data_IF_803609000743
#
_entry.id   IF_803609000743
#
_cell.length_a   1.000
_cell.length_b   1.000
_cell.length_c   1.000
_cell.angle_alpha   90.00
_cell.angle_beta   90.00
_cell.angle_gamma   90.00
#
_symmetry.space_group_name_H-M   'P 1'
#
loop_
_entity.id
_entity.type
_entity.pdbx_description
1 polymer ?
#
# COMPACT_ATOMS: atom_id res chain seq x y z
N UNK A 1 1.25 -21.19 -12.68
CA UNK A 1 -0.10 -21.41 -11.63
C UNK A 1 0.41 -19.76 -10.80
N UNK A 2 -0.83 -19.36 -10.76
CA UNK A 2 -0.75 -18.13 -9.60
C UNK A 2 -0.58 -18.35 -8.18
N UNK A 3 0.31 -17.83 -7.37
CA UNK A 3 0.69 -18.30 -6.56
C UNK A 3 -0.63 -17.44 -5.08
N UNK A 4 -0.94 -18.13 -4.40
CA UNK A 4 -1.94 -17.18 -3.60
C UNK A 4 -0.85 -16.14 -2.22
N UNK A 5 -1.63 -15.41 -1.86
CA UNK A 5 -0.79 -14.55 -0.76
C UNK A 5 -1.02 -15.07 0.42
N UNK A 6 0.02 -15.23 1.35
CA UNK A 6 -0.29 -15.40 2.58
C UNK A 6 -0.13 -14.82 3.84
N UNK A 7 -0.62 -14.60 4.70
CA UNK A 7 -0.37 -13.54 5.63
C UNK A 7 0.86 -14.59 6.55
N UNK A 8 2.00 -14.40 7.13
CA UNK A 8 2.47 -15.02 7.78
C UNK A 8 3.06 -14.69 9.41
N UNK A 9 3.56 -15.50 10.04
CA UNK A 9 3.53 -15.40 11.42
C UNK A 9 5.42 -14.61 12.07
N UNK A 10 5.97 -14.15 12.90
CA UNK A 10 7.36 -14.15 13.05
C UNK A 10 8.03 -15.08 12.38
N UNK A 11 7.82 -16.16 12.56
CA UNK A 11 8.46 -17.44 12.18
C UNK A 11 8.48 -18.05 11.13
N UNK A 12 7.87 -17.00 9.97
CA UNK A 12 7.27 -17.55 8.37
C UNK A 12 6.01 -18.87 8.33
N UNK A 13 5.69 -19.02 9.50
CA UNK A 13 4.77 -19.88 9.19
C UNK A 13 3.14 -19.36 8.92
N UNK A 14 2.55 -20.01 8.16
CA UNK A 14 1.33 -19.21 7.11
C UNK A 14 0.27 -19.02 8.57
N UNK A 15 -0.01 -17.84 8.65
CA UNK A 15 -1.40 -17.79 9.40
C UNK A 15 -2.87 -17.41 8.82
N UNK A 16 -2.46 -17.40 7.64
CA UNK A 16 -3.81 -17.13 7.01
C UNK A 16 -3.53 -16.83 5.64
N UNK A 17 -4.61 -17.16 5.27
CA UNK A 17 -4.50 -17.10 3.67
C UNK A 17 -6.11 -15.94 2.93
N UNK A 18 -5.99 -14.77 2.62
CA UNK A 18 -6.83 -14.16 2.23
C UNK A 18 -7.44 -14.55 1.02
N UNK A 19 -8.23 -14.20 1.08
CA UNK A 19 -9.25 -14.69 0.09
C UNK A 19 -9.01 -13.69 -1.15
N UNK A 20 -8.47 -13.98 -2.44
CA UNK A 20 -7.51 -13.35 -3.09
C UNK A 20 -8.44 -12.47 -4.19
N UNK A 21 -9.88 -12.30 -4.33
CA UNK A 21 -11.29 -11.20 -5.06
C UNK A 21 -10.86 -9.82 -4.25
N UNK A 22 -10.49 -10.18 -2.75
CA UNK A 22 -10.22 -8.83 -1.59
C UNK A 22 -8.98 -8.31 -1.89
N UNK A 23 -7.50 -8.96 -2.65
CA UNK A 23 -6.30 -8.35 -2.67
C UNK A 23 -6.50 -7.47 -3.62
N UNK A 24 -5.89 -6.30 -3.42
CA UNK A 24 -5.26 -5.23 -4.34
C UNK A 24 -4.14 -5.08 -3.88
N UNK A 25 -3.11 -4.74 -5.02
CA UNK A 25 -1.78 -4.23 -5.47
C UNK A 25 -2.10 -2.66 -4.62
N UNK A 26 -1.73 -1.91 -4.05
CA UNK A 26 -1.78 -0.32 -4.30
C UNK A 26 -0.51 0.25 -4.78
N UNK A 27 -1.04 1.05 -5.62
CA UNK A 27 -0.43 1.88 -6.69
C UNK A 27 -0.64 3.45 -6.07
N UNK A 28 0.58 4.09 -6.56
CA UNK A 28 0.53 5.53 -6.90
C UNK A 28 -0.07 6.38 -8.21
N UNK A 29 -0.53 6.93 -8.26
CA UNK A 29 -0.87 8.23 -6.96
C UNK A 29 -1.78 8.06 -5.49
N UNK A 30 -1.74 8.80 -4.56
CA UNK A 30 -2.50 8.25 -3.50
C UNK A 30 -3.39 9.73 -3.56
N UNK A 31 -4.59 10.27 -3.81
CA UNK A 31 -4.91 11.67 -3.43
C UNK A 31 -5.75 12.00 -2.09
N UNK A 32 -5.43 12.78 -1.27
CA UNK A 32 -6.17 13.27 -0.08
C UNK A 32 -6.66 14.48 -0.41
N UNK A 33 -7.22 15.11 0.47
CA UNK A 33 -8.22 16.30 0.77
C UNK A 33 -6.91 16.85 1.99
N UNK A 34 -6.49 17.81 1.34
CA UNK A 34 -5.12 18.37 1.95
C UNK A 34 -5.46 18.78 3.74
N UNK A 35 -6.18 19.18 4.20
CA UNK A 35 -6.68 19.47 5.59
C UNK A 35 -6.79 18.15 6.37
N UNK A 36 -7.35 17.05 5.59
CA UNK A 36 -7.22 15.72 6.43
C UNK A 36 -5.90 14.92 6.04
N UNK A 37 -4.77 15.31 5.55
CA UNK A 37 -3.75 14.61 5.23
C UNK A 37 -2.85 15.01 6.48
N UNK A 38 -3.11 16.67 6.28
CA UNK A 38 -2.16 17.39 7.64
C UNK A 38 -2.49 17.03 8.74
N UNK A 39 -3.84 16.69 9.08
CA UNK A 39 -4.28 16.20 10.42
C UNK A 39 -3.67 14.79 10.69
N UNK A 40 -3.78 14.27 10.30
CA UNK A 40 -3.24 12.67 10.27
C UNK A 40 -1.87 12.79 10.44
N UNK A 41 -0.97 12.88 9.53
CA UNK A 41 0.63 13.31 9.68
C UNK A 41 0.80 14.25 11.05
N UNK A 42 -0.15 15.66 11.40
CA UNK A 42 0.31 15.68 13.17
C UNK A 42 0.15 14.60 13.89
N UNK A 43 -1.04 14.10 13.92
CA UNK A 43 -1.16 13.16 14.85
C UNK A 43 -0.34 11.81 14.84
N UNK A 44 0.25 11.92 13.57
CA UNK A 44 1.38 10.89 13.44
C UNK A 44 2.72 11.42 14.13
N UNK A 45 3.06 12.49 14.43
CA UNK A 45 3.91 13.09 14.62
C UNK A 45 3.79 13.54 15.86
N UNK A 46 2.96 13.54 16.29
CA UNK A 46 2.21 13.85 17.94
C UNK A 46 2.55 12.27 18.67
N UNK A 47 1.89 11.65 18.43
CA UNK A 47 1.86 9.92 18.89
C UNK A 47 3.47 9.06 18.59
N UNK A 48 4.25 9.83 18.27
CA UNK A 48 5.39 9.47 17.52
C UNK A 48 5.52 7.89 16.77
N UNK A 49 4.49 7.79 16.22
CA UNK A 49 4.56 6.91 15.53
C UNK A 49 5.60 6.39 14.18
N UNK A 50 6.10 5.56 14.32
CA UNK A 50 7.54 5.18 13.30
C UNK A 50 7.14 4.57 12.01
N UNK A 51 6.35 2.95 12.09
CA UNK A 51 6.17 2.22 11.42
C UNK A 51 5.24 2.47 10.33
N UNK A 52 4.95 3.94 9.89
CA UNK A 52 3.75 4.41 8.74
C UNK A 52 4.36 4.65 7.28
N UNK A 53 4.29 3.39 6.61
CA UNK A 53 4.59 2.81 5.09
C UNK A 53 3.71 3.49 4.15
N UNK A 54 2.77 3.93 3.97
CA UNK A 54 2.54 5.57 3.07
C UNK A 54 1.17 6.00 3.73
N UNK A 55 1.10 6.85 2.63
CA UNK A 55 -0.07 8.04 3.50
C UNK A 55 -1.39 7.32 3.51
N UNK A 56 -1.92 6.79 2.70
CA UNK A 56 -3.55 5.91 2.64
C UNK A 56 -3.35 5.65 4.56
N UNK A 57 -2.08 4.44 4.49
CA UNK A 57 -2.09 3.88 6.10
C UNK A 57 -1.95 5.25 7.05
N UNK A 58 -1.20 6.05 6.82
CA UNK A 58 -1.44 6.95 7.99
C UNK A 58 -3.03 7.47 8.49
N UNK A 59 -3.76 8.26 7.19
CA UNK A 59 -4.80 8.86 6.80
C UNK A 59 -5.84 7.32 8.07
N UNK A 60 -6.02 6.34 7.74
CA UNK A 60 -6.67 5.06 8.10
C UNK A 60 -6.27 5.11 9.37
N UNK A 61 -4.95 5.33 9.87
CA UNK A 61 -4.86 4.44 11.28
C UNK A 61 -5.30 5.54 11.95
N UNK A 62 -4.94 6.88 11.69
CA UNK A 62 -4.82 8.20 12.38
C UNK A 62 -6.01 9.00 13.16
N UNK A 63 -6.67 9.24 11.33
CA UNK A 63 -8.18 9.31 11.62
C UNK A 63 -9.35 8.93 11.18
N UNK A 64 -9.22 7.13 11.43
CA UNK A 64 -10.23 6.45 10.96
C UNK A 64 -10.75 6.50 10.07
N UNK A 65 -10.44 7.19 8.89
CA UNK A 65 -10.98 7.25 7.78
C UNK A 65 -10.83 6.22 6.47
N UNK A 66 -11.76 6.14 5.51
CA UNK A 66 -11.93 4.72 4.96
C UNK A 66 -11.13 5.33 3.50
N UNK A 67 -10.64 4.84 3.11
CA UNK A 67 -9.59 4.99 1.74
C UNK A 67 -10.19 4.00 0.49
N UNK A 68 -10.57 4.97 -0.51
CA UNK A 68 -11.43 4.06 -1.30
C UNK A 68 -10.55 4.02 -2.62
N UNK A 69 -10.30 2.56 -3.16
CA UNK A 69 -9.50 2.09 -3.91
C UNK A 69 -9.93 2.31 -5.74
N UNK A 70 -9.43 2.80 -7.00
CA UNK A 70 -10.31 2.48 -8.11
C UNK A 70 -9.37 1.92 -8.87
N UNK A 71 -9.70 1.34 -10.02
CA UNK A 71 -8.95 0.23 -10.79
C UNK A 71 -7.69 0.98 -11.48
N UNK A 72 -6.33 1.21 -11.55
CA UNK A 72 -5.33 1.49 -12.11
C UNK A 72 -4.96 1.01 -12.99
N UNK A 73 -3.95 0.79 -13.58
CA UNK A 73 -3.33 0.12 -14.97
C UNK A 73 -2.01 -0.88 -14.59
N UNK A 74 -2.27 -2.13 -15.24
CA UNK A 74 -0.84 -2.59 -14.98
C UNK A 74 0.49 -2.26 -15.03
N UNK A 75 0.57 -1.79 -16.24
CA UNK A 75 1.69 -1.19 -16.45
C UNK A 75 2.07 0.30 -15.34
N UNK A 76 1.64 0.55 -14.67
CA UNK A 76 1.81 1.66 -14.01
C UNK A 76 2.71 1.02 -12.92
N UNK A 77 3.96 0.59 -12.79
CA UNK A 77 4.74 0.44 -12.07
C UNK A 77 5.38 1.37 -11.39
N UNK A 78 6.36 1.34 -10.28
CA UNK A 78 6.82 2.09 -8.98
C UNK A 78 8.48 1.43 -9.72
N UNK A 79 9.36 2.02 -10.13
CA UNK A 79 10.72 1.53 -10.56
C UNK A 79 12.11 2.09 -9.52
N UNK A 80 11.87 0.67 -8.11
CA UNK A 80 12.60 0.72 -7.15
C UNK A 80 13.83 -0.14 -7.60
N UNK A 81 14.26 -1.38 -8.13
CA UNK A 81 15.03 -1.99 -8.33
C UNK A 81 15.28 -2.13 -10.00
N UNK A 82 16.62 -2.47 -10.03
CA UNK A 82 17.30 -2.85 -11.36
C UNK A 82 15.92 -3.91 -12.49
N UNK A 83 16.25 -4.50 -11.51
CA UNK A 83 14.67 -5.74 -12.31
C UNK A 83 13.55 -4.94 -12.48
N UNK A 84 13.03 -3.93 -12.31
CA UNK A 84 12.01 -3.01 -12.52
C UNK A 84 12.32 -1.94 -13.82
N UNK A 85 13.42 -2.16 -14.27
CA UNK A 85 13.88 -1.30 -15.07
C UNK A 85 13.31 -2.00 -16.32
N UNK A 86 13.71 -3.83 -16.23
CA UNK A 86 13.46 -4.90 -17.58
C UNK A 86 11.94 -4.80 -17.56
N UNK A 87 11.10 -4.94 -16.28
CA UNK A 87 9.77 -4.64 -16.45
C UNK A 87 9.42 -3.69 -17.41
N UNK A 88 10.10 -2.22 -17.01
CA UNK A 88 9.48 -1.17 -17.85
C UNK A 88 9.46 -1.25 -19.21
N UNK A 89 10.59 -1.73 -19.48
CA UNK A 89 10.72 -1.63 -20.79
C UNK A 89 10.10 -2.76 -21.89
N UNK A 90 9.62 -3.75 -20.91
CA UNK A 90 8.26 -4.51 -21.74
C UNK A 90 6.93 -3.96 -21.81
N UNK A 91 6.74 -3.10 -21.40
CA UNK A 91 5.89 -2.11 -21.84
C UNK A 91 6.04 -1.23 -22.29
N UNK A 92 6.94 -0.55 -23.00
CA UNK A 92 6.98 0.08 -23.91
C UNK A 92 7.37 -0.60 -25.49
#
# INVERSE_FOLDING_TARGET
TRRSSDLVDEKNYVKGTPERKTLWLVQTPQVFNIQLIKEAYQKLINEKIENATDDAMVVEQMMGHTVKLYPGAYENIKITTPEDLLVAEAFL
#
